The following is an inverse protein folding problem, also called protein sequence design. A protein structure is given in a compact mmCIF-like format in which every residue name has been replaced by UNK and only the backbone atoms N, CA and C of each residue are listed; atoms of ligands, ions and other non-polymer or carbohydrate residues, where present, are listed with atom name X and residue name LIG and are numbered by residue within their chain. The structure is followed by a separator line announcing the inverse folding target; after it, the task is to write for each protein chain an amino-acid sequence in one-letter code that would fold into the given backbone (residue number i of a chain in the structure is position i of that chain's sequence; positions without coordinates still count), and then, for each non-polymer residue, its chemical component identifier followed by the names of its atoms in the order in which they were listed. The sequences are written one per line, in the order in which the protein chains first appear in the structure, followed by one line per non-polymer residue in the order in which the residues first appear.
data_IF_508816351500
#
_entry.id   IF_508816351500
#
_cell.length_a   1.000
_cell.length_b   1.000
_cell.length_c   1.000
_cell.angle_alpha   90.00
_cell.angle_beta   90.00
_cell.angle_gamma   90.00
#
_symmetry.space_group_name_H-M   'P 1'
#
loop_
_entity.id
_entity.type
_entity.pdbx_description
1 polymer ?
#
# COMPACT_ATOMS: atom_id res chain seq x y z
N UNK A 1 -15.11 -12.47 -9.59
CA UNK A 1 -14.90 -11.91 -8.99
C UNK A 1 -14.40 -10.47 -9.20
N UNK A 2 -14.46 -9.48 -8.29
CA UNK A 2 -14.57 -7.91 -7.92
C UNK A 2 -13.66 -7.70 -7.96
N UNK A 3 -12.68 -6.30 -8.72
CA UNK A 3 -11.38 -5.66 -8.55
C UNK A 3 -12.40 -4.45 -8.09
N UNK A 4 -11.77 -3.91 -6.86
CA UNK A 4 -12.12 -2.67 -6.82
C UNK A 4 -10.54 -1.45 -6.88
N UNK A 5 -10.62 -0.09 -7.72
CA UNK A 5 -9.54 0.27 -8.00
C UNK A 5 -10.34 1.71 -6.65
N UNK A 6 -9.58 1.99 -5.42
CA UNK A 6 -9.94 2.30 -4.19
C UNK A 6 -9.69 4.14 -4.61
N UNK A 7 -10.56 5.20 -4.59
CA UNK A 7 -10.26 6.46 -4.56
C UNK A 7 -8.94 7.00 -3.57
N UNK A 8 -7.71 6.50 -3.72
CA UNK A 8 -7.32 6.58 -2.79
C UNK A 8 -5.83 7.02 -3.89
N UNK A 9 -4.99 8.36 -4.09
CA UNK A 9 -4.08 8.48 -4.79
C UNK A 9 -2.53 8.47 -3.54
N UNK A 10 -1.94 7.64 -3.71
CA UNK A 10 -0.80 7.83 -2.69
C UNK A 10 0.74 7.65 -2.93
N UNK A 11 1.09 8.37 -2.20
CA UNK A 11 3.39 8.17 -1.83
C UNK A 11 3.57 6.90 -1.35
N UNK A 12 4.37 6.64 -2.23
CA UNK A 12 5.82 6.11 -1.33
C UNK A 12 6.70 6.35 -0.48
N UNK A 13 7.30 6.40 0.24
CA UNK A 13 8.00 7.43 0.63
C UNK A 13 9.18 6.11 1.82
N UNK A 14 10.42 7.17 2.38
CA UNK A 14 11.40 6.45 2.93
C UNK A 14 12.09 7.24 3.92
N UNK A 15 11.96 7.42 5.01
CA UNK A 15 12.60 7.85 6.26
C UNK A 15 13.86 7.11 6.56
N UNK A 16 14.65 8.24 6.56
CA UNK A 16 16.20 7.33 7.07
C UNK A 16 15.91 7.43 8.55
N UNK A 17 16.88 6.17 9.47
CA UNK A 17 16.66 6.00 11.04
C UNK A 17 17.11 7.28 11.52
N UNK A 18 18.22 8.21 11.09
CA UNK A 18 18.92 8.77 11.54
C UNK A 18 18.21 10.50 11.27
N UNK A 19 17.16 10.48 10.40
CA UNK A 19 16.19 11.76 10.23
C UNK A 19 15.05 11.26 11.35
N UNK A 20 14.61 10.52 11.97
CA UNK A 20 13.50 10.08 12.31
C UNK A 20 12.73 11.01 12.95
N UNK A 21 13.70 11.50 13.67
CA UNK A 21 13.27 12.74 15.18
C UNK A 21 12.47 13.95 14.67
N UNK A 22 12.83 14.48 13.13
CA UNK A 22 12.36 15.57 12.26
C UNK A 22 11.14 15.38 11.99
N UNK A 23 11.06 13.64 11.75
CA UNK A 23 9.93 13.19 11.29
C UNK A 23 8.17 13.39 12.45
N UNK A 24 9.32 13.30 13.89
CA UNK A 24 8.14 12.50 14.83
C UNK A 24 6.99 13.50 14.80
N UNK A 25 6.82 14.66 15.30
CA UNK A 25 6.02 15.68 15.12
C UNK A 25 4.78 14.70 13.88
N UNK A 26 5.13 15.05 12.89
CA UNK A 26 4.12 14.39 11.81
C UNK A 26 4.04 12.86 11.76
N UNK A 27 4.76 12.43 11.79
CA UNK A 27 4.08 10.91 12.30
C UNK A 27 3.17 10.41 13.54
N UNK A 28 3.88 11.18 14.54
CA UNK A 28 2.59 11.20 15.66
C UNK A 28 1.09 11.96 15.72
N UNK A 29 1.20 12.69 14.68
CA UNK A 29 0.16 14.07 14.34
C UNK A 29 -0.81 12.32 13.10
N UNK A 30 -0.02 12.02 12.32
CA UNK A 30 -0.66 10.87 11.67
C UNK A 30 -0.98 9.69 12.69
N UNK A 31 -0.19 9.08 13.28
CA UNK A 31 -0.80 7.90 13.78
C UNK A 31 -1.96 8.39 14.66
N UNK A 32 -1.86 9.04 15.76
CA UNK A 32 -2.40 9.05 17.05
C UNK A 32 -3.67 9.95 16.91
N UNK A 33 -3.26 11.40 16.16
CA UNK A 33 -4.22 12.68 15.79
C UNK A 33 -5.13 12.36 14.61
N UNK A 34 -5.98 11.34 14.26
CA UNK A 34 -6.94 11.71 13.48
C UNK A 34 -7.57 12.82 12.97
N UNK A 35 -8.27 13.26 13.94
CA UNK A 35 -9.36 14.50 13.56
C UNK A 35 -7.84 15.68 13.29
N UNK A 36 -6.91 15.87 13.34
CA UNK A 36 -5.80 16.66 12.88
C UNK A 36 -5.07 16.30 11.93
N UNK A 37 -5.93 15.77 10.98
CA UNK A 37 -5.71 15.52 9.61
C UNK A 37 -6.71 15.24 8.88
N UNK A 38 -6.49 15.27 7.03
CA UNK A 38 -7.21 14.64 6.41
C UNK A 38 -7.35 13.16 5.54
N UNK A 39 -5.83 12.86 6.40
CA UNK A 39 -5.23 11.26 5.89
C UNK A 39 -6.24 10.36 6.20
N UNK A 40 -6.65 9.56 4.99
CA UNK A 40 -7.59 8.54 5.51
C UNK A 40 -6.49 7.00 4.95
N UNK A 41 -5.35 7.32 4.25
CA UNK A 41 -4.69 6.31 4.07
C UNK A 41 -3.34 6.54 4.67
N UNK A 42 -3.13 5.94 5.16
CA UNK A 42 -1.88 6.01 6.04
C UNK A 42 -0.93 4.33 6.89
N UNK A 43 0.36 4.28 6.10
CA UNK A 43 0.89 2.40 6.81
C UNK A 43 2.54 3.24 7.00
N UNK A 44 2.99 2.62 7.89
CA UNK A 44 4.28 2.72 8.90
C UNK A 44 4.47 1.35 8.99
N UNK A 45 5.82 1.24 7.98
CA UNK A 45 6.23 -0.06 8.39
C UNK A 45 7.88 -0.07 8.79
N UNK A 46 8.52 -0.24 9.98
CA UNK A 46 10.01 -0.17 10.43
C UNK A 46 10.74 -1.25 9.91
N UNK A 47 11.96 -1.01 9.39
CA UNK A 47 12.66 -1.88 8.34
C UNK A 47 13.67 -1.51 9.19
N UNK A 48 15.10 -2.39 9.34
CA UNK A 48 16.54 -2.20 10.02
C UNK A 48 17.27 -0.72 9.06
N UNK A 49 16.55 -1.12 8.05
CA UNK A 49 17.51 0.60 7.42
C UNK A 49 16.89 1.69 7.13
N UNK A 50 15.36 1.62 7.09
CA UNK A 50 14.74 2.98 7.22
C UNK A 50 13.23 2.79 7.95
N UNK A 51 12.43 3.98 7.88
CA UNK A 51 10.78 3.54 7.77
C UNK A 51 10.09 4.14 6.74
N UNK A 52 9.29 2.83 6.03
CA UNK A 52 8.48 3.04 4.76
C UNK A 52 7.71 3.85 5.35
N UNK A 53 6.85 4.64 4.73
CA UNK A 53 5.60 5.14 4.98
C UNK A 53 5.02 5.44 3.55
N UNK A 54 3.94 5.04 3.56
CA UNK A 54 2.49 4.72 2.46
C UNK A 54 1.46 5.43 2.37
N UNK A 55 1.23 6.60 1.96
CA UNK A 55 0.11 7.70 2.82
C UNK A 55 -0.25 8.40 1.34
N UNK A 56 -1.61 8.40 1.71
CA UNK A 56 -2.59 9.52 0.68
C UNK A 56 -1.76 10.79 0.51
N UNK A 57 -2.46 11.74 -0.45
CA UNK A 57 -1.86 13.09 -0.47
C UNK A 57 -1.97 14.30 0.06
N UNK A 58 -2.92 13.80 1.36
CA UNK A 58 -3.34 14.93 2.05
C UNK A 58 -2.39 13.80 3.49
N UNK A 59 -2.01 13.20 3.77
CA UNK A 59 -1.02 12.78 4.57
C UNK A 59 0.08 12.85 4.22
N UNK A 60 0.49 13.34 2.94
CA UNK A 60 2.00 13.11 1.98
C UNK A 60 2.34 15.31 2.35
N UNK A 61 1.50 15.62 2.45
CA UNK A 61 1.61 17.06 2.81
C UNK A 61 1.90 17.48 4.11
N UNK A 62 2.02 16.64 5.31
CA UNK A 62 2.50 17.18 6.50
C UNK A 62 4.30 16.31 6.57
N UNK A 63 4.67 15.50 5.67
CA UNK A 63 5.86 15.80 5.48
C UNK A 63 6.80 16.70 4.93
N UNK A 64 8.10 16.93 5.77
CA UNK A 64 8.34 18.03 5.16
C UNK A 64 9.23 17.49 4.45
N UNK A 65 10.24 17.83 3.24
CA UNK A 65 11.24 17.92 2.60
C UNK A 65 12.55 17.91 3.06
N UNK A 66 13.31 16.78 3.39
CA UNK A 66 14.62 16.74 3.85
C UNK A 66 15.39 16.05 3.40
N UNK A 67 16.77 15.58 3.38
CA UNK A 67 17.89 15.12 2.93
C UNK A 67 17.30 13.39 3.67
N UNK A 68 16.60 13.46 4.99
CA UNK A 68 16.44 12.18 4.96
C UNK A 68 15.29 11.59 4.69
N UNK A 69 14.79 12.20 3.63
CA UNK A 69 13.20 11.87 2.85
C UNK A 69 13.29 11.72 1.73
N UNK A 70 13.28 10.30 1.35
CA UNK A 70 13.25 10.00 -0.15
C UNK A 70 11.76 9.41 -0.63
N UNK A 71 11.67 10.21 -1.46
CA UNK A 71 10.16 10.06 -2.17
C UNK A 71 9.95 9.87 -3.75
N UNK A 72 9.50 8.26 -3.50
CA UNK A 72 9.12 7.46 -4.60
C UNK A 72 8.08 8.43 -6.09
N UNK A 73 8.71 8.78 -7.08
CA UNK A 73 8.66 9.24 -8.15
C UNK A 73 7.05 9.39 -8.78
N UNK A 74 6.63 7.84 -8.64
CA UNK A 74 5.07 7.57 -9.27
C UNK A 74 3.82 7.98 -8.32
N UNK A 75 2.59 7.97 -8.34
CA UNK A 75 1.51 8.26 -7.64
C UNK A 75 1.01 6.75 -7.87
N UNK A 76 0.75 6.10 -6.75
CA UNK A 76 -0.06 4.95 -6.84
C UNK A 76 -1.31 4.77 -6.40
N UNK A 77 -2.15 3.77 -7.24
CA UNK A 77 -3.04 3.77 -7.07
C UNK A 77 -3.66 1.85 -6.09
N UNK A 78 -4.42 1.67 -4.93
CA UNK A 78 -4.32 0.66 -3.92
C UNK A 78 -5.03 -0.05 -4.48
N UNK A 79 -5.83 -1.50 -5.14
CA UNK A 79 -6.43 -1.69 -6.33
C UNK A 79 -7.18 -3.00 -4.63
N UNK A 80 -8.29 -3.54 -4.57
CA UNK A 80 -8.66 -4.48 -3.22
C UNK A 80 -9.56 -5.37 -4.26
N UNK A 81 -8.81 -6.82 -4.14
CA UNK A 81 -9.47 -7.72 -4.69
C UNK A 81 -10.42 -8.42 -3.28
N UNK A 82 -11.67 -8.58 -4.03
CA UNK A 82 -13.26 -9.01 -3.17
C UNK A 82 -13.87 -10.35 -4.24
N UNK A 83 -13.52 -11.34 -3.42
CA UNK A 83 -14.37 -12.64 -3.70
C UNK A 83 -15.83 -12.34 -3.23
N UNK A 84 -16.77 -12.33 -4.24
CA UNK A 84 -17.82 -12.43 -4.24
C UNK A 84 -18.62 -13.80 -3.61
N UNK A 85 -18.02 -14.56 -2.63
CA UNK A 85 -18.17 -15.84 -2.27
C UNK A 85 -19.83 -16.14 -1.44
N UNK A 86 -20.70 -16.74 -1.89
CA UNK A 86 -21.87 -16.57 -1.33
C UNK A 86 -21.86 -17.88 -0.37
N UNK A 87 -20.79 -17.80 0.44
CA UNK A 87 -20.31 -19.03 1.57
C UNK A 87 -20.10 -18.60 2.80
N UNK A 88 -21.32 -19.03 3.60
CA UNK A 88 -21.09 -19.15 5.14
C UNK A 88 -20.20 -19.66 5.65
N UNK A 89 -19.07 -18.89 5.91
CA UNK A 89 -17.92 -19.09 7.02
C UNK A 89 -17.24 -18.08 7.16
N UNK A 90 -17.23 -17.24 8.06
CA UNK A 90 -16.43 -16.45 9.16
C UNK A 90 -14.37 -16.38 8.53
N UNK A 91 -14.03 -15.40 8.16
CA UNK A 91 -12.58 -15.71 8.42
C UNK A 91 -12.36 -16.08 6.52
N UNK A 92 -12.26 -15.50 6.00
CA UNK A 92 -11.29 -15.74 4.60
C UNK A 92 -10.98 -14.09 4.06
N UNK A 93 -10.27 -13.34 4.52
CA UNK A 93 -9.28 -12.64 3.98
C UNK A 93 -9.10 -13.60 2.75
N UNK A 94 -9.21 -12.77 1.31
CA UNK A 94 -8.55 -13.59 0.12
C UNK A 94 -6.97 -13.46 0.07
N UNK A 95 -5.84 -14.56 1.02
CA UNK A 95 -4.71 -14.45 0.73
C UNK A 95 -3.94 -13.66 0.19
N UNK A 96 -2.92 -13.33 -0.12
CA UNK A 96 -1.79 -13.23 -0.86
C UNK A 96 -1.89 -13.84 -1.63
N UNK A 97 -1.83 -15.57 -1.69
CA UNK A 97 -1.50 -16.70 -2.63
C UNK A 97 -2.54 -16.84 -3.64
N UNK A 98 -3.42 -16.78 -3.14
CA UNK A 98 -4.84 -16.37 -4.37
C UNK A 98 -4.59 -15.27 -5.26
N UNK A 99 -4.47 -14.20 -4.82
CA UNK A 99 -4.03 -12.92 -5.45
C UNK A 99 -2.99 -13.22 -6.68
N UNK A 100 -1.79 -13.86 -6.21
CA UNK A 100 -0.22 -13.60 -6.84
C UNK A 100 -0.82 -14.64 -8.10
N UNK A 101 -1.66 -15.63 -8.01
CA UNK A 101 -1.56 -16.24 -9.95
C UNK A 101 -3.05 -14.95 -10.26
N UNK A 102 -4.15 -15.01 -9.98
CA UNK A 102 -4.80 -14.24 -10.59
C UNK A 102 -4.82 -12.46 -10.76
N UNK A 103 -3.88 -12.11 -10.18
CA UNK A 103 -3.81 -10.46 -10.42
C UNK A 103 -2.07 -10.67 -10.96
N UNK A 104 -0.85 -11.17 -9.86
CA UNK A 104 -0.03 -10.79 -9.80
C UNK A 104 0.58 -10.92 -11.07
N UNK A 105 0.41 -12.45 -11.59
CA UNK A 105 1.00 -13.26 -12.37
C UNK A 105 1.11 -12.28 -14.12
N UNK A 106 -0.85 -11.85 -14.13
CA UNK A 106 -0.89 -11.40 -15.09
C UNK A 106 -0.39 -9.42 -15.29
N UNK A 107 -0.01 -9.13 -14.09
CA UNK A 107 0.38 -7.97 -14.38
C UNK A 107 1.80 -8.14 -14.43
N UNK A 108 3.14 -9.21 -13.65
CA UNK A 108 4.08 -8.70 -14.20
C UNK A 108 4.43 -9.43 -15.55
N UNK A 109 3.54 -10.33 -15.93
CA UNK A 109 3.57 -10.39 -17.94
C UNK A 109 3.60 -9.41 -18.82
N UNK A 110 3.11 -8.32 -18.16
CA UNK A 110 2.33 -6.81 -18.76
C UNK A 110 3.66 -6.23 -18.49
N UNK A 111 4.70 -6.62 -17.71
CA UNK A 111 5.83 -5.49 -17.02
C UNK A 111 5.05 -4.52 -16.13
N UNK A 112 3.91 -4.80 -15.48
CA UNK A 112 3.65 -3.68 -14.63
C UNK A 112 3.95 -4.42 -13.22
N UNK A 113 4.50 -3.18 -12.60
CA UNK A 113 4.96 -3.20 -11.11
C UNK A 113 4.14 -2.93 -10.39
N UNK A 114 4.32 -4.12 -9.21
CA UNK A 114 3.23 -3.35 -8.01
C UNK A 114 4.12 -3.57 -6.65
N UNK A 115 3.29 -2.68 -5.95
CA UNK A 115 3.63 -3.06 -4.48
C UNK A 115 2.47 -3.81 -3.31
N UNK A 116 3.03 -4.60 -2.66
CA UNK A 116 2.17 -5.14 -1.72
C UNK A 116 1.98 -4.98 -0.43
N UNK A 117 0.73 -4.57 -0.08
CA UNK A 117 0.60 -3.98 1.28
C UNK A 117 -0.72 -5.06 1.99
N UNK A 118 -0.45 -5.60 2.67
CA UNK A 118 -1.44 -7.02 3.44
C UNK A 118 -1.02 -5.94 4.75
N UNK A 119 -2.76 -6.35 5.41
CA UNK A 119 -3.14 -5.96 6.55
C UNK A 119 -3.60 -6.81 7.18
N UNK A 120 -4.27 -6.83 8.84
CA UNK A 120 -5.07 -7.74 9.27
C UNK A 120 -6.76 -7.70 8.35
N UNK A 121 -7.34 -7.04 7.62
CA UNK A 121 -8.56 -6.50 6.74
C UNK A 121 -8.34 -7.46 6.10
N UNK A 122 -7.59 -6.44 4.93
CA UNK A 122 -7.21 -7.43 3.60
C UNK A 122 -6.26 -6.63 2.79
N UNK A 123 -5.54 -7.75 1.43
CA UNK A 123 -4.41 -7.65 0.97
C UNK A 123 -4.88 -5.92 -0.36
N UNK A 124 -3.84 -5.29 -0.08
CA UNK A 124 -3.76 -4.17 -1.40
C UNK A 124 -3.00 -4.40 -2.17
N UNK A 125 -3.03 -4.14 -3.50
CA UNK A 125 -2.34 -4.25 -4.31
C UNK A 125 -1.98 -2.86 -4.67
N UNK A 126 -0.91 -2.56 -4.60
CA UNK A 126 -0.83 -0.92 -4.94
C UNK A 126 -0.06 -0.90 -6.68
N UNK A 127 -0.75 0.02 -7.52
CA UNK A 127 -0.23 0.16 -8.85
C UNK A 127 0.40 1.02 -9.42
N UNK A 128 1.11 1.85 -10.54
CA UNK A 128 1.60 3.30 -10.02
C UNK A 128 -0.11 3.88 -11.08
N UNK A 129 -0.45 4.82 -11.17
CA UNK A 129 -1.19 5.71 -11.97
C UNK A 129 -1.19 5.68 -13.56
N UNK A 130 0.16 5.91 -13.97
CA UNK A 130 -0.05 5.72 -15.25
C UNK A 130 0.11 4.28 -16.02
N UNK A 131 -0.05 3.00 -15.09
CA UNK A 131 -0.19 1.79 -15.58
C UNK A 131 -1.32 1.31 -15.45
N UNK A 132 -2.20 2.09 -14.85
CA UNK A 132 -3.86 1.77 -14.97
C UNK A 132 -4.68 1.12 -16.13
N UNK A 133 -4.25 1.81 -17.04
CA UNK A 133 -4.92 1.31 -18.30
C UNK A 133 -4.60 0.07 -18.81
N UNK A 134 -3.30 -0.55 -18.61
CA UNK A 134 -2.93 -2.06 -18.87
C UNK A 134 -3.32 -2.96 -17.74
N UNK A 135 -3.36 -2.48 -16.60
CA UNK A 135 -3.52 -2.93 -15.49
C UNK A 135 -5.49 -3.39 -15.63
N UNK A 136 -6.12 -2.53 -16.39
CA UNK A 136 -7.90 -2.76 -16.83
C UNK A 136 -7.43 -3.43 -17.73
N UNK A 137 -6.72 -3.54 -18.89
CA UNK A 137 -7.39 -4.40 -19.89
C UNK A 137 -6.74 -5.66 -19.50
N UNK A 138 -5.71 -5.69 -18.85
CA UNK A 138 -5.27 -6.98 -18.49
C UNK A 138 -6.29 -7.95 -17.27
N UNK A 139 -6.76 -7.07 -16.42
CA UNK A 139 -7.89 -7.79 -15.50
C UNK A 139 -9.29 -7.84 -15.73
N UNK A 140 -9.73 -7.57 -16.84
CA UNK A 140 -11.15 -6.90 -17.25
C UNK A 140 -11.68 -8.54 -17.73
N UNK A 141 -11.21 -9.38 -17.89
CA UNK A 141 -11.17 -10.62 -18.75
C UNK A 141 -11.69 -12.00 -17.25
N UNK A 142 -10.87 -11.58 -16.10
CA UNK A 142 -11.15 -12.34 -14.86
C UNK A 142 -12.12 -11.73 -14.19
N UNK A 143 -11.77 -10.49 -13.62
CA UNK A 143 -12.76 -9.60 -12.72
C UNK A 143 -13.47 -8.17 -12.86
N UNK A 144 -14.76 -8.24 -13.03
CA UNK A 144 -15.69 -7.05 -12.56
C UNK A 144 -15.09 -5.80 -12.21
N UNK A 145 -14.67 -4.42 -12.72
CA UNK A 145 -13.47 -4.04 -12.14
C UNK A 145 -14.65 -2.56 -11.78
N UNK A 146 -14.53 -2.18 -10.52
CA UNK A 146 -15.24 -0.99 -9.93
C UNK A 146 -14.06 -0.24 -9.49
N UNK A 147 -14.72 1.37 -9.83
CA UNK A 147 -13.82 2.30 -9.37
C UNK A 147 -14.54 3.09 -8.33
N UNK A 148 -13.82 3.29 -6.78
CA UNK A 148 -14.73 3.96 -5.85
C UNK A 148 -14.44 5.29 -6.42
N UNK A 149 -15.81 6.04 -6.44
CA UNK A 149 -16.11 7.66 -6.77
C UNK A 149 -16.76 8.27 -5.69
N UNK A 150 -16.56 8.86 -4.85
CA UNK A 150 -16.90 9.59 -3.35
C UNK A 150 -17.24 8.36 -2.34
N UNK A 151 -16.83 7.52 -2.73
CA UNK A 151 -17.32 6.07 -1.57
C UNK A 151 -18.05 5.06 -2.05
N UNK A 152 -18.78 5.46 -3.82
CA UNK A 152 -19.85 5.01 -4.37
C UNK A 152 -18.81 4.27 -5.36
N UNK A 153 -19.13 2.66 -5.35
CA UNK A 153 -18.32 1.58 -6.76
C UNK A 153 -19.05 1.84 -7.77
N UNK A 154 -18.47 2.79 -8.95
CA UNK A 154 -18.95 2.61 -10.00
C UNK A 154 -18.26 1.42 -10.78
N UNK A 155 -18.57 0.87 -11.82
CA UNK A 155 -18.24 0.00 -12.87
C UNK A 155 -17.57 0.92 -14.41
N UNK A 156 -16.31 0.05 -13.93
CA UNK A 156 -15.41 0.73 -14.98
C UNK A 156 -16.08 0.14 -16.42
N UNK A 157 -16.93 0.77 -17.34
CA UNK A 157 -16.83 0.81 -18.40
C UNK A 157 -15.60 0.65 -19.21
N UNK A 158 -15.95 -0.54 -20.58
CA UNK A 158 -14.37 -0.36 -21.60
C UNK A 158 -14.56 0.85 -22.47
N UNK A 159 -14.80 2.49 -22.12
CA UNK A 159 -15.41 3.22 -23.24
C UNK A 159 -14.55 4.56 -23.48
N UNK A 160 -13.36 4.31 -22.38
CA UNK A 160 -11.92 5.56 -22.41
C UNK A 160 -11.04 5.05 -23.22
N UNK A 161 -10.96 3.96 -24.06
CA UNK A 161 -9.66 3.22 -24.51
C UNK A 161 -9.15 3.92 -25.71
N UNK A 162 -9.67 5.13 -26.10
CA UNK A 162 -8.89 5.78 -27.63
C UNK A 162 -7.82 6.05 -27.31
N UNK A 163 -6.45 5.32 -27.85
CA UNK A 163 -5.85 5.55 -28.21
C UNK A 163 -4.22 6.25 -27.68
N UNK A 164 -3.83 5.36 -26.59
CA UNK A 164 -2.56 5.78 -26.11
C UNK A 164 -1.85 4.20 -25.92
N UNK A 165 -1.61 3.37 -27.27
CA UNK A 165 -1.16 2.30 -26.31
C UNK A 165 0.41 2.95 -27.19
N UNK A 166 0.90 3.82 -26.10
CA UNK A 166 2.59 3.87 -26.09
C UNK A 166 2.86 2.87 -25.43
N UNK A 167 3.28 1.73 -26.35
CA UNK A 167 4.31 0.16 -26.10
C UNK A 167 5.49 1.10 -24.40
N UNK A 168 5.91 1.19 -23.45
CA UNK A 168 6.33 1.77 -22.83
C UNK A 168 7.85 1.30 -23.30
N UNK A 169 8.45 2.00 -24.25
CA UNK A 169 10.09 2.10 -24.63
C UNK A 169 10.65 1.66 -23.51
N UNK A 170 10.81 1.29 -22.04
CA UNK A 170 12.05 1.23 -20.94
C UNK A 170 12.27 -0.68 -21.54
N UNK A 171 13.46 -0.22 -21.95
CA UNK A 171 14.09 -2.24 -21.63
C UNK A 171 13.43 -2.65 -20.60
N UNK A 172 12.61 -3.50 -20.61
CA UNK A 172 12.28 -4.98 -19.66
C UNK A 172 13.48 -4.83 -18.55
N UNK A 173 13.87 -4.75 -17.90
CA UNK A 173 14.80 -4.99 -16.84
C UNK A 173 14.33 -6.28 -16.53
N UNK A 174 15.37 -7.40 -16.98
CA UNK A 174 15.40 -8.83 -16.97
C UNK A 174 14.93 -9.07 -15.90
N UNK A 175 14.12 -10.22 -15.75
CA UNK A 175 13.96 -10.38 -14.17
C UNK A 175 14.88 -11.21 -13.93
N UNK A 176 15.13 -11.03 -12.73
CA UNK A 176 16.10 -11.89 -11.60
C UNK A 176 15.69 -12.51 -10.21
N UNK A 177 16.47 -13.32 -10.26
CA UNK A 177 15.95 -14.38 -9.00
C UNK A 177 16.39 -13.42 -7.91
N UNK A 178 15.67 -13.05 -7.09
CA UNK A 178 16.32 -12.28 -5.53
C UNK A 178 16.64 -13.15 -4.75
N UNK A 179 17.60 -13.06 -3.68
CA UNK A 179 17.79 -13.53 -2.25
C UNK A 179 16.99 -13.94 -1.59
N UNK A 180 16.25 -14.96 -0.81
CA UNK A 180 15.63 -14.94 0.44
C UNK A 180 16.53 -15.12 1.71
N UNK A 181 16.01 -14.14 2.39
CA UNK A 181 16.23 -14.38 3.86
C UNK A 181 15.28 -14.98 4.42
N UNK A 182 15.10 -15.89 5.51
CA UNK A 182 14.25 -16.32 6.48
C UNK A 182 14.81 -16.09 7.80
N UNK A 183 14.21 -14.83 8.67
CA UNK A 183 14.29 -14.60 10.25
C UNK A 183 13.86 -15.68 10.90
N UNK A 184 14.41 -15.72 12.25
CA UNK A 184 13.69 -16.54 13.16
C UNK A 184 12.37 -16.13 13.98
N UNK A 185 12.14 -14.44 13.78
CA UNK A 185 11.24 -14.40 14.58
C UNK A 185 9.53 -14.52 14.23
N UNK A 186 8.64 -14.61 14.98
CA UNK A 186 7.83 -15.05 14.86
C UNK A 186 7.01 -13.69 15.22
N UNK A 187 6.03 -13.35 14.34
CA UNK A 187 5.30 -12.23 13.88
C UNK A 187 4.06 -12.37 14.06
N UNK A 188 3.24 -11.74 15.09
CA UNK A 188 1.80 -11.53 15.13
C UNK A 188 1.38 -10.62 14.08
N UNK A 189 -0.20 -10.75 13.45
CA UNK A 189 -0.45 -9.84 12.55
C UNK A 189 -1.93 -9.46 13.97
N UNK A 190 -2.22 -8.33 13.74
CA UNK A 190 -2.89 -8.15 14.97
C UNK A 190 -3.87 -6.53 14.58
N UNK A 191 -4.99 -6.51 15.01
CA UNK A 191 -6.01 -5.35 15.19
C UNK A 191 -5.85 -4.51 16.43
N UNK A 192 -6.34 -3.03 16.20
CA UNK A 192 -7.01 -2.84 17.50
C UNK A 192 -8.17 -1.68 16.94
N UNK A 193 -8.77 -2.08 17.57
CA UNK A 193 -10.13 -1.10 18.16
C UNK A 193 -9.32 0.68 18.71
N UNK A 194 -9.73 1.44 17.30
CA UNK A 194 -9.40 2.47 17.13
C UNK A 194 -9.31 3.64 18.69
N UNK A 195 -10.71 3.31 19.19
CA UNK A 195 -10.93 3.94 20.93
C UNK A 195 -9.79 3.51 21.83
N UNK A 196 -9.47 2.20 21.71
CA UNK A 196 -8.46 2.05 22.59
C UNK A 196 -6.78 2.25 22.22
N UNK A 197 -7.00 3.05 21.17
CA UNK A 197 -5.59 3.36 20.37
C UNK A 197 -4.61 4.16 21.26
N UNK A 198 -5.33 5.17 22.27
CA UNK A 198 -4.38 6.19 22.97
C UNK A 198 -3.94 5.31 24.65
N UNK A 199 -4.76 4.18 24.82
CA UNK A 199 -4.25 3.33 26.12
C UNK A 199 -2.75 2.91 25.69
N UNK A 200 -2.14 2.39 24.62
CA UNK A 200 -1.44 1.68 24.56
C UNK A 200 0.20 2.69 23.22
N UNK A 201 -0.62 4.19 23.48
CA UNK A 201 0.20 5.12 22.48
C UNK A 201 1.56 5.28 23.08
N UNK A 202 1.76 5.65 24.51
CA UNK A 202 3.31 5.58 24.91
C UNK A 202 4.46 4.64 24.57
N UNK A 203 3.43 3.29 24.85
CA UNK A 203 3.97 2.05 24.66
C UNK A 203 4.84 1.36 22.96
N UNK A 204 3.39 1.97 22.49
CA UNK A 204 3.78 2.40 20.60
C UNK A 204 4.83 3.29 20.37
N UNK A 205 4.59 4.37 20.82
CA UNK A 205 5.83 5.45 20.61
C UNK A 205 7.43 5.27 21.24
N UNK A 206 7.02 4.19 22.20
CA UNK A 206 8.68 3.80 22.62
C UNK A 206 9.22 2.72 21.61
N UNK A 207 8.03 1.55 21.23
CA UNK A 207 8.63 0.92 20.19
C UNK A 207 9.38 1.58 18.80
N UNK A 208 8.22 2.48 18.06
CA UNK A 208 8.58 3.19 16.88
C UNK A 208 9.50 3.93 17.02
N UNK A 209 9.94 4.75 18.05
CA UNK A 209 10.32 5.84 18.23
C UNK A 209 11.95 5.71 18.99
N UNK A 210 12.00 4.73 19.42
CA UNK A 210 13.28 4.74 20.94
C UNK A 210 13.89 3.63 21.36
N UNK A 211 13.01 1.89 20.49
CA UNK A 211 13.78 1.01 20.78
C UNK A 211 15.07 1.08 20.26
N UNK A 212 15.23 1.08 19.35
CA UNK A 212 16.90 0.84 18.16
C UNK A 212 17.90 1.78 19.28
N UNK A 213 17.42 2.24 20.24
CA UNK A 213 18.77 3.33 21.28
C UNK A 213 19.10 2.55 22.27
N UNK A 214 18.60 0.92 22.00
CA UNK A 214 19.26 0.22 23.52
C UNK A 214 20.08 -1.09 23.49
N UNK A 215 20.85 -0.93 22.07
CA UNK A 215 21.77 -1.84 21.54
C UNK A 215 23.60 -1.29 21.96
N UNK A 216 23.92 -0.90 23.27
CA UNK A 216 25.10 -0.35 23.53
C UNK A 216 25.78 -1.00 24.16
#
# INVERSE_FOLDING_TARGET
MDLHILDHRLRVTCISKNGLANFTHALIKLIFLRNRTRCKFFSLTETPENYTVVLDEEGFKELQPSEHLQVESSTWLPLNVVSNGNISSSSQAVGVTKIAKSVIAPLAQQHVSVFMLSTYQTDFILVREKDLSVVISTLEEEFNIYREVEGESVPVGCQNVSNVLQKNGKEALHPTVHPVLIPQNQFGVMSLDPDTLPSIATTLIDVLFYSNRLRC
#
